data_IF_137287933680
#
_entry.id   IF_137287933680
#
_cell.length_a   1.000
_cell.length_b   1.000
_cell.length_c   1.000
_cell.angle_alpha   90.00
_cell.angle_beta   90.00
_cell.angle_gamma   90.00
#
_symmetry.space_group_name_H-M   'P 1'
#
loop_
_entity.id
_entity.type
_entity.pdbx_description
1 polymer ?
#
# COMPACT_ATOMS: atom_id res chain seq x y z
N UNK A 1 -10.40 -2.35 12.37
CA UNK A 1 -9.38 -1.13 12.19
C UNK A 1 -8.88 -1.08 10.37
N UNK A 2 -9.52 -1.16 9.57
CA UNK A 2 -9.62 -0.27 8.47
C UNK A 2 -10.43 0.28 7.66
N UNK A 3 -11.47 1.31 8.83
CA UNK A 3 -12.52 2.55 8.79
C UNK A 3 -12.24 3.61 7.70
N UNK A 4 -11.26 3.32 6.72
CA UNK A 4 -10.96 3.98 5.62
C UNK A 4 -11.51 3.92 4.16
N UNK A 5 -12.85 4.35 4.17
CA UNK A 5 -12.98 4.14 2.58
C UNK A 5 -12.57 5.91 1.62
N UNK A 6 -10.81 5.49 1.71
CA UNK A 6 -10.12 5.83 0.90
C UNK A 6 -9.82 5.36 -0.07
N UNK A 7 -10.28 6.13 -1.89
CA UNK A 7 -10.00 6.08 -2.77
C UNK A 7 -8.77 5.86 -3.51
N UNK A 8 -8.80 5.39 -4.53
CA UNK A 8 -7.50 5.02 -5.32
C UNK A 8 -6.72 6.34 -5.49
N UNK A 9 -7.50 6.94 -6.13
CA UNK A 9 -7.31 8.17 -6.47
C UNK A 9 -6.56 9.19 -5.53
N UNK A 10 -7.54 9.62 -4.25
CA UNK A 10 -6.56 10.15 -2.64
C UNK A 10 -5.51 9.42 -2.40
N UNK A 11 -5.49 8.21 -2.04
CA UNK A 11 -4.63 7.69 -1.58
C UNK A 11 -2.96 7.70 -2.72
N UNK A 12 -3.23 7.76 -4.09
CA UNK A 12 -2.46 7.86 -4.99
C UNK A 12 -1.31 9.52 -4.91
N UNK A 13 -2.48 10.02 -4.81
CA UNK A 13 -2.43 11.63 -4.53
C UNK A 13 -1.38 11.92 -3.13
N UNK A 14 -1.91 11.78 -1.97
CA UNK A 14 -1.36 11.16 -0.59
C UNK A 14 -0.22 10.98 -0.41
N UNK A 15 0.26 9.95 -1.34
CA UNK A 15 1.48 9.11 -1.39
C UNK A 15 2.16 9.48 -2.24
N UNK A 16 1.96 10.27 -3.80
CA UNK A 16 2.80 10.63 -4.92
C UNK A 16 3.02 9.48 -5.62
N UNK A 17 2.36 8.53 -6.12
CA UNK A 17 2.46 7.60 -6.64
C UNK A 17 1.04 7.75 -8.11
N UNK A 18 1.46 6.88 -8.80
CA UNK A 18 0.40 6.58 -9.91
C UNK A 18 -0.65 6.13 -9.24
N UNK A 19 -2.30 6.38 -9.84
CA UNK A 19 -3.48 5.46 -9.44
C UNK A 19 -3.35 4.02 -9.82
N UNK A 20 -2.66 4.07 -11.12
CA UNK A 20 -2.59 2.20 -11.36
C UNK A 20 -1.51 1.71 -10.62
N UNK A 21 -0.78 2.39 -9.52
CA UNK A 21 0.28 1.52 -8.66
C UNK A 21 -0.24 1.31 -7.86
N UNK A 22 -0.81 2.27 -7.23
CA UNK A 22 -1.84 2.00 -6.04
C UNK A 22 -2.97 1.02 -6.19
N UNK A 23 -3.59 0.90 -7.41
CA UNK A 23 -5.07 -0.20 -7.70
C UNK A 23 -3.93 -1.69 -7.42
N UNK A 24 -2.81 -1.91 -7.60
CA UNK A 24 -2.47 -2.91 -7.83
C UNK A 24 -1.93 -3.40 -6.78
N UNK A 25 -1.40 -2.36 -5.60
CA UNK A 25 -1.21 -2.37 -4.39
C UNK A 25 -2.05 -3.12 -3.63
N UNK A 26 -3.53 -2.12 -3.77
CA UNK A 26 -5.04 -2.62 -3.26
C UNK A 26 -5.38 -3.86 -3.53
N UNK A 27 -5.42 -4.21 -4.58
CA UNK A 27 -5.39 -5.66 -5.24
C UNK A 27 -4.47 -6.64 -5.04
N UNK A 28 -3.40 -6.54 -4.19
CA UNK A 28 -2.24 -7.28 -3.55
C UNK A 28 -1.54 -7.99 -4.94
N UNK A 29 -1.37 -7.38 -5.81
CA UNK A 29 -0.74 -7.80 -7.21
C UNK A 29 0.78 -7.51 -7.13
N UNK A 30 1.50 -8.90 -7.44
CA UNK A 30 2.85 -8.42 -7.15
C UNK A 30 3.50 -6.64 -7.43
N UNK A 31 4.48 -6.34 -6.36
CA UNK A 31 5.08 -4.89 -6.28
C UNK A 31 6.53 -6.11 -6.53
N UNK A 32 7.54 -4.86 -7.43
CA UNK A 32 9.00 -5.72 -7.81
C UNK A 32 9.16 -5.08 -6.45
N UNK A 33 8.93 -3.73 -5.68
CA UNK A 33 9.69 -3.14 -5.14
C UNK A 33 8.64 -2.12 -4.93
N UNK A 34 8.96 -1.69 -3.01
CA UNK A 34 8.34 -1.02 -2.19
C UNK A 34 9.36 -0.31 -1.40
N UNK A 35 9.84 1.33 -1.70
CA UNK A 35 10.65 2.28 -1.30
C UNK A 35 10.37 2.27 0.57
N UNK A 36 11.26 3.13 1.09
CA UNK A 36 10.78 3.53 2.56
C UNK A 36 10.43 4.75 2.53
N UNK A 37 9.96 5.97 2.10
CA UNK A 37 9.33 6.88 1.87
C UNK A 37 8.27 6.26 1.31
N UNK A 38 8.17 5.41 0.47
CA UNK A 38 6.83 4.73 0.07
C UNK A 38 5.89 3.99 1.69
N UNK A 39 6.62 3.37 1.49
CA UNK A 39 5.91 2.43 3.18
C UNK A 39 5.75 3.82 4.19
N UNK A 40 6.21 4.89 4.14
CA UNK A 40 6.26 5.12 5.43
C UNK A 40 5.06 6.23 5.27
N UNK A 41 4.89 6.77 2.96
CA UNK A 41 3.83 7.51 3.22
C UNK A 41 2.67 6.55 3.52
N UNK A 42 2.59 5.57 2.86
CA UNK A 42 1.47 4.56 3.12
C UNK A 42 1.00 4.19 4.59
N UNK A 43 2.01 3.92 5.48
CA UNK A 43 1.91 4.00 7.54
C UNK A 43 0.79 5.39 7.55
N UNK A 44 0.99 6.49 6.95
CA UNK A 44 0.94 7.18 7.52
C UNK A 44 -0.33 8.07 6.98
N UNK A 45 -0.75 7.44 5.74
CA UNK A 45 -1.92 7.82 4.73
C UNK A 45 -3.04 6.89 5.47
N UNK A 46 -2.93 5.81 5.97
CA UNK A 46 -3.81 4.78 6.20
C UNK A 46 -3.91 4.68 7.68
N UNK A 47 -2.52 5.56 8.68
CA UNK A 47 -2.69 5.51 10.02
C UNK A 47 -2.58 3.50 10.53
N UNK A 48 -1.72 2.96 9.87
CA UNK A 48 -1.49 1.96 10.06
C UNK A 48 0.33 1.70 10.60
N UNK A 49 0.67 0.13 10.89
CA UNK A 49 1.80 0.26 11.19
C UNK A 49 2.52 -1.00 9.77
N UNK A 50 4.00 -1.03 9.60
CA UNK A 50 4.73 -1.64 8.17
C UNK A 50 3.84 -2.97 8.48
N UNK A 51 3.94 -3.88 9.57
CA UNK A 51 3.43 -5.13 10.11
C UNK A 51 1.53 -5.00 9.41
N UNK A 52 1.37 -4.39 9.31
CA UNK A 52 -0.24 -4.60 9.29
C UNK A 52 -0.47 -4.33 7.47
N UNK A 53 0.59 -4.15 7.03
CA UNK A 53 0.42 -3.96 5.05
C UNK A 53 1.28 -5.28 4.51
N UNK A 54 2.39 -5.41 5.61
CA UNK A 54 3.52 -7.03 4.77
C UNK A 54 2.86 -7.86 5.62
N UNK A 55 2.45 -8.83 4.46
CA UNK A 55 2.27 -10.31 5.09
C UNK A 55 3.60 -11.56 4.73
N UNK A 56 4.46 -12.12 5.04
CA UNK A 56 5.17 -13.32 4.32
C UNK A 56 4.56 -14.48 3.88
N UNK A 57 4.11 -14.00 2.96
CA UNK A 57 3.30 -15.22 2.59
C UNK A 57 4.54 -16.46 1.58
N UNK A 58 4.48 -17.53 2.18
CA UNK A 58 5.60 -18.69 1.18
C UNK A 58 5.01 -18.75 0.47
N UNK A 59 4.96 -18.60 -0.61
CA UNK A 59 4.75 -18.93 -1.87
C UNK A 59 5.31 -20.94 -1.87
N UNK A 60 4.24 -21.65 -1.59
CA UNK A 60 4.52 -23.28 -1.69
C UNK A 60 4.68 -23.53 -2.67
N UNK A 61 5.81 -23.50 -3.40
CA UNK A 61 5.89 -24.16 -4.59
C UNK A 61 7.19 -25.60 -4.20
#
# INVERSE_FOLDING_TARGET
MAERDINNKELASLIGMHPTSVSRLRSRRRFTRIDEGTLEALCKALKCQPGDLMVYEESNE
#
